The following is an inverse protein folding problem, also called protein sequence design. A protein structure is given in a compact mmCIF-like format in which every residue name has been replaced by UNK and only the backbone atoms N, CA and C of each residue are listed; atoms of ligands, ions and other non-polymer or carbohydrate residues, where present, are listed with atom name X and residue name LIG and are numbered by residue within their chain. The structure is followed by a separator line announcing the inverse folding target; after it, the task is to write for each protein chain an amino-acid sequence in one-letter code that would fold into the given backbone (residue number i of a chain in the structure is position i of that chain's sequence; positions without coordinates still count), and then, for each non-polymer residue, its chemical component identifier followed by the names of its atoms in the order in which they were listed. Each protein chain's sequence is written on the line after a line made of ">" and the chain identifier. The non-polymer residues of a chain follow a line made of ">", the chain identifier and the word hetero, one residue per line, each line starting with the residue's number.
data_IF_468061220334
#
_entry.id   IF_468061220334
#
_cell.length_a   1.000
_cell.length_b   1.000
_cell.length_c   1.000
_cell.angle_alpha   90.00
_cell.angle_beta   90.00
_cell.angle_gamma   90.00
#
_symmetry.space_group_name_H-M   'P 1'
#
loop_
_entity.id
_entity.type
_entity.pdbx_description
1 polymer ?
#
# COMPACT_ATOMS: atom_id res chain seq x y z
N UNK A 1 -20.24 -6.12 7.84
CA UNK A 1 -19.85 -5.80 9.46
C UNK A 1 -18.69 -5.12 9.65
N UNK A 2 -17.57 -5.45 9.38
CA UNK A 2 -16.47 -4.82 9.32
C UNK A 2 -16.21 -2.94 9.05
N UNK A 3 -16.99 -3.12 8.04
CA UNK A 3 -17.19 -1.55 7.53
C UNK A 3 -18.06 -0.50 8.11
N UNK A 4 -18.93 -0.65 9.06
CA UNK A 4 -20.11 -0.29 9.69
C UNK A 4 -19.14 -0.21 11.01
N UNK A 5 -18.54 -0.85 11.35
CA UNK A 5 -17.99 -0.36 13.11
C UNK A 5 -16.78 0.39 12.81
N UNK A 6 -16.14 -0.14 11.29
CA UNK A 6 -14.79 1.23 11.00
C UNK A 6 -15.48 2.88 10.84
N UNK A 7 -16.72 2.66 10.14
CA UNK A 7 -17.54 4.24 9.97
C UNK A 7 -17.87 4.66 11.34
N UNK A 8 -18.09 3.43 12.35
CA UNK A 8 -18.70 4.19 13.62
C UNK A 8 -17.93 4.85 14.61
N UNK A 9 -16.23 4.20 14.28
CA UNK A 9 -15.58 4.46 15.47
C UNK A 9 -15.08 5.96 14.49
N UNK A 10 -14.62 5.93 13.00
CA UNK A 10 -14.31 7.64 13.01
C UNK A 10 -15.94 8.49 13.31
N UNK A 11 -17.02 8.12 13.32
CA UNK A 11 -17.95 9.03 14.06
C UNK A 11 -17.93 9.24 15.28
N UNK A 12 -17.80 8.18 15.96
CA UNK A 12 -17.16 8.40 17.55
C UNK A 12 -16.22 9.31 17.88
N UNK A 13 -15.33 8.96 17.62
CA UNK A 13 -13.71 10.07 17.17
C UNK A 13 -13.10 10.09 15.92
N UNK A 14 -13.28 11.23 15.61
CA UNK A 14 -12.52 11.37 14.14
C UNK A 14 -11.30 11.96 14.46
N UNK A 15 -10.48 12.39 15.63
CA UNK A 15 -9.29 13.13 16.31
C UNK A 15 -8.37 11.80 16.22
N UNK A 16 -9.10 10.27 16.50
CA UNK A 16 -8.33 8.92 16.53
C UNK A 16 -7.57 9.30 15.01
N UNK A 17 -5.94 7.86 14.78
CA UNK A 17 -6.29 7.96 14.08
C UNK A 17 -6.01 6.59 13.16
N UNK A 18 -6.51 5.91 14.34
CA UNK A 18 -7.09 3.95 14.26
C UNK A 18 -8.12 3.90 13.92
N UNK A 19 -9.49 4.91 13.69
CA UNK A 19 -10.69 4.61 13.30
C UNK A 19 -10.58 5.19 11.70
N UNK A 20 -9.52 5.87 11.46
CA UNK A 20 -9.26 6.56 10.06
C UNK A 20 -8.63 5.03 9.46
N UNK A 21 -7.39 4.89 9.80
CA UNK A 21 -6.58 3.83 8.95
C UNK A 21 -7.85 2.20 8.91
N UNK A 22 -8.38 2.11 10.11
CA UNK A 22 -9.13 0.73 10.01
C UNK A 22 -10.23 0.91 8.75
N UNK A 23 -10.93 2.49 8.65
CA UNK A 23 -11.82 2.30 7.62
C UNK A 23 -11.21 2.24 6.23
N UNK A 24 -9.76 2.78 6.07
CA UNK A 24 -9.11 2.99 5.00
C UNK A 24 -8.65 1.17 4.73
N UNK A 25 -8.37 0.05 5.61
CA UNK A 25 -7.89 -0.64 5.54
C UNK A 25 -9.12 -1.76 5.13
N UNK A 26 -10.02 -1.81 6.09
CA UNK A 26 -11.66 -2.49 5.90
C UNK A 26 -11.91 -2.54 3.88
N UNK A 27 -11.58 -0.95 3.79
CA UNK A 27 -12.00 -1.02 2.02
C UNK A 27 -11.35 -1.32 1.15
N UNK A 28 -10.12 -1.31 1.72
CA UNK A 28 -9.14 -1.65 0.85
C UNK A 28 -9.05 -3.65 0.30
N UNK A 29 -9.53 -4.11 1.66
CA UNK A 29 -10.19 -5.66 1.64
C UNK A 29 -11.38 -5.82 0.72
N UNK A 30 -12.50 -5.04 0.97
CA UNK A 30 -13.66 -5.16 0.19
C UNK A 30 -13.39 -4.74 -1.46
N UNK A 31 -12.70 -3.78 -1.64
CA UNK A 31 -12.14 -3.08 -3.48
C UNK A 31 -11.85 -4.96 -3.65
N UNK A 32 -11.11 -5.51 -3.22
CA UNK A 32 -10.49 -6.64 -4.38
C UNK A 32 -12.09 -7.24 -4.89
N UNK A 33 -13.03 -7.46 -4.09
CA UNK A 33 -14.53 -8.07 -4.23
C UNK A 33 -15.39 -7.42 -4.93
N UNK A 34 -15.25 -5.99 -5.62
CA UNK A 34 -15.93 -5.18 -5.72
C UNK A 34 -15.81 -4.61 -7.37
N UNK A 35 -16.98 -4.70 -8.37
CA UNK A 35 -17.18 -4.11 -9.79
C UNK A 35 -16.28 -3.04 -9.78
N UNK A 36 -15.77 -2.55 -10.86
CA UNK A 36 -15.15 -1.47 -10.87
C UNK A 36 -15.31 -0.39 -10.43
N UNK A 37 -16.56 -0.06 -10.44
CA UNK A 37 -17.23 1.64 -9.84
C UNK A 37 -17.07 1.86 -8.33
N UNK A 38 -17.46 0.63 -7.81
CA UNK A 38 -16.94 0.60 -6.27
C UNK A 38 -16.05 0.53 -5.87
N UNK A 39 -14.54 -0.47 -6.84
CA UNK A 39 -13.50 -0.05 -6.61
C UNK A 39 -12.54 1.73 -6.38
N UNK A 40 -13.37 2.14 -7.47
CA UNK A 40 -12.76 3.86 -7.84
C UNK A 40 -13.41 4.30 -6.54
N UNK A 41 -14.92 4.55 -5.68
CA UNK A 41 -15.32 4.91 -4.98
C UNK A 41 -14.59 4.60 -3.89
N UNK A 42 -14.34 3.53 -3.30
CA UNK A 42 -13.64 3.00 -2.36
C UNK A 42 -12.06 3.64 -2.28
N UNK A 43 -11.38 3.66 -3.62
CA UNK A 43 -9.79 4.51 -3.67
C UNK A 43 -10.16 5.54 -3.37
N UNK A 44 -10.77 6.19 -3.36
CA UNK A 44 -11.08 7.92 -2.91
C UNK A 44 -10.98 7.50 -1.42
N UNK A 45 -11.77 6.66 -1.03
CA UNK A 45 -12.46 7.17 0.58
C UNK A 45 -10.73 6.23 1.32
N UNK A 46 -10.04 5.52 0.73
CA UNK A 46 -9.01 4.87 1.29
C UNK A 46 -7.71 5.71 1.10
N UNK A 47 -7.73 6.82 0.32
CA UNK A 47 -6.51 7.37 0.04
C UNK A 47 -7.03 8.58 1.89
N UNK A 48 -8.16 9.05 1.29
CA UNK A 48 -8.65 10.61 2.24
C UNK A 48 -8.52 9.92 3.88
N UNK A 49 -8.85 8.81 3.89
CA UNK A 49 -8.77 8.29 5.75
C UNK A 49 -7.61 7.89 6.07
N UNK A 50 -6.44 7.11 5.14
CA UNK A 50 -5.24 7.05 5.58
C UNK A 50 -4.43 8.08 5.48
N UNK A 51 -4.92 9.41 4.67
CA UNK A 51 -3.67 10.39 4.63
C UNK A 51 -4.41 11.49 5.93
N UNK A 52 -5.45 11.07 6.09
CA UNK A 52 -6.36 11.68 7.49
C UNK A 52 -5.69 11.16 9.05
N UNK A 53 -5.10 9.57 8.99
CA UNK A 53 -5.01 9.07 9.67
C UNK A 53 -3.83 9.46 10.09
N UNK A 54 -2.25 9.68 8.95
CA UNK A 54 -0.99 10.10 8.99
C UNK A 54 -0.96 11.75 9.43
N UNK A 55 -2.13 12.39 9.12
CA UNK A 55 -2.22 13.77 9.51
C UNK A 55 -2.48 13.75 11.12
N UNK A 56 -3.11 13.00 11.54
CA UNK A 56 -3.13 13.19 13.11
C UNK A 56 -1.95 12.50 14.02
N UNK A 57 -1.42 11.29 13.57
CA UNK A 57 -0.76 10.44 13.65
C UNK A 57 0.55 10.38 12.61
N UNK A 58 1.81 10.87 12.70
CA UNK A 58 2.78 10.66 11.77
C UNK A 58 3.25 9.67 11.40
N UNK A 59 3.46 9.01 12.63
CA UNK A 59 4.13 8.08 12.93
C UNK A 59 3.34 6.54 12.94
N UNK A 60 1.96 6.62 12.35
CA UNK A 60 1.27 5.22 11.98
C UNK A 60 1.85 4.74 10.33
N UNK A 61 2.31 3.60 11.43
CA UNK A 61 3.43 2.90 9.81
C UNK A 61 2.22 1.95 9.13
N UNK A 62 1.12 2.03 9.77
CA UNK A 62 0.42 0.90 8.61
C UNK A 62 -0.82 2.03 7.87
N UNK A 63 -0.96 3.11 8.34
CA UNK A 63 -1.54 4.08 7.20
C UNK A 63 -0.75 4.53 6.47
N UNK A 64 0.56 5.17 6.46
CA UNK A 64 2.15 5.01 5.54
C UNK A 64 1.63 3.83 4.62
N UNK A 65 1.94 2.78 5.24
CA UNK A 65 1.75 1.46 4.07
C UNK A 65 0.81 1.83 3.11
N UNK A 66 -0.70 2.01 3.70
CA UNK A 66 -1.62 1.84 2.64
C UNK A 66 -1.55 3.41 2.26
N UNK A 67 -1.15 4.37 2.01
CA UNK A 67 -0.65 5.60 1.56
C UNK A 67 0.42 5.09 0.23
N UNK A 68 0.88 4.37 0.82
CA UNK A 68 1.93 3.66 -0.06
C UNK A 68 1.65 2.44 -1.15
N UNK A 69 0.72 1.69 -0.51
CA UNK A 69 0.24 0.52 -1.87
C UNK A 69 -0.40 1.34 -2.45
N UNK A 70 -1.82 2.53 -1.82
CA UNK A 70 -2.45 2.97 -2.86
C UNK A 70 -1.81 4.00 -4.13
N UNK A 71 -0.91 4.37 -3.64
CA UNK A 71 0.11 4.77 -5.24
C UNK A 71 0.10 4.11 -5.91
N UNK A 72 1.08 2.89 -6.05
CA UNK A 72 1.10 2.07 -6.14
C UNK A 72 0.05 1.56 -7.11
N UNK A 73 -0.74 0.86 -6.75
CA UNK A 73 -2.15 -0.23 -7.00
C UNK A 73 -2.73 1.18 -8.33
N UNK A 74 -2.77 2.60 -7.80
CA UNK A 74 -3.44 3.28 -8.82
C UNK A 74 -2.53 3.47 -10.05
N UNK A 75 -0.92 3.69 -9.94
CA UNK A 75 0.03 3.80 -11.33
C UNK A 75 -0.16 2.35 -12.13
N UNK A 76 -0.43 0.91 -11.27
CA UNK A 76 0.04 -0.60 -11.68
C UNK A 76 -1.68 -0.22 -12.62
N UNK A 77 -2.44 0.31 -12.32
CA UNK A 77 -3.31 0.41 -13.16
C UNK A 77 -3.68 0.24 -14.85
N UNK A 78 -3.98 -0.35 -15.66
CA UNK A 78 -4.84 -0.49 -16.90
C UNK A 78 -4.94 1.02 -17.38
N UNK A 79 -4.68 0.67 -18.92
CA UNK A 79 -5.04 2.05 -19.38
C UNK A 79 -6.56 1.87 -19.51
N UNK A 80 -7.28 0.81 -19.98
CA UNK A 80 -9.04 0.57 -19.40
C UNK A 80 -9.11 1.09 -18.07
N UNK A 81 -8.52 0.91 -16.98
CA UNK A 81 -9.30 0.96 -15.30
C UNK A 81 -8.96 2.46 -15.41
N UNK A 82 -7.66 3.45 -16.23
CA UNK A 82 -7.72 4.54 -15.79
C UNK A 82 -8.69 5.25 -16.52
N UNK A 83 -9.14 4.57 -17.24
CA UNK A 83 -10.13 6.01 -18.47
C UNK A 83 -11.36 5.48 -17.33
N UNK A 84 -11.94 4.41 -16.81
CA UNK A 84 -13.08 4.32 -16.26
C UNK A 84 -12.71 5.41 -14.87
N UNK A 85 -11.65 5.28 -14.24
CA UNK A 85 -11.37 5.75 -13.02
C UNK A 85 -11.74 7.75 -13.50
N UNK A 86 -11.13 7.43 -14.86
CA UNK A 86 -11.50 9.57 -14.70
C UNK A 86 -12.85 9.75 -15.25
N UNK A 87 -13.71 9.06 -15.66
CA UNK A 87 -14.89 9.24 -16.01
C UNK A 87 -15.76 9.31 -15.02
N UNK A 88 -15.33 8.43 -13.75
CA UNK A 88 -16.46 8.82 -13.21
C UNK A 88 -15.97 9.47 -11.64
N UNK A 89 -14.65 10.30 -11.37
CA UNK A 89 -14.18 11.56 -10.53
C UNK A 89 -13.59 12.39 -11.27
N UNK A 90 -14.02 12.70 -12.29
CA UNK A 90 -13.15 13.20 -13.14
C UNK A 90 -11.60 13.01 -13.48
N UNK A 91 -11.14 13.84 -14.35
CA UNK A 91 -9.68 13.34 -14.50
C UNK A 91 -8.34 13.14 -13.39
N UNK A 92 -8.72 14.30 -12.75
CA UNK A 92 -7.54 14.94 -11.91
C UNK A 92 -7.43 14.08 -10.37
N UNK A 93 -8.14 13.05 -10.02
CA UNK A 93 -7.83 12.50 -8.76
C UNK A 93 -6.90 11.41 -8.48
N UNK A 94 -6.97 10.51 -9.34
CA UNK A 94 -6.17 9.62 -10.16
C UNK A 94 -4.65 10.41 -10.43
N UNK A 95 -4.46 11.45 -10.72
CA UNK A 95 -3.26 11.86 -11.31
C UNK A 95 -2.50 12.73 -9.64
N UNK A 96 -2.68 12.02 -8.63
CA UNK A 96 -2.21 12.70 -7.88
C UNK A 96 -1.14 11.23 -6.96
N UNK A 97 -1.48 9.97 -7.74
CA UNK A 97 -0.96 8.76 -7.80
C UNK A 97 0.65 9.17 -8.60
N UNK A 98 1.45 8.95 -7.56
CA UNK A 98 2.49 8.40 -8.21
C UNK A 98 4.19 7.57 -7.49
N UNK A 99 4.34 7.41 -8.15
CA UNK A 99 5.61 6.76 -7.41
C UNK A 99 6.83 7.01 -6.56
N UNK A 100 7.14 8.32 -6.28
CA UNK A 100 7.58 8.64 -5.68
C UNK A 100 7.15 8.52 -4.39
N UNK A 101 5.55 8.95 -3.81
CA UNK A 101 5.05 9.03 -2.89
C UNK A 101 5.04 7.37 -2.09
N UNK A 102 4.62 6.23 -3.53
CA UNK A 102 4.64 5.06 -3.29
C UNK A 102 5.42 4.72 -2.55
N UNK A 103 6.94 5.14 -2.67
CA UNK A 103 8.30 4.39 -2.39
C UNK A 103 8.90 5.38 -1.01
N UNK A 104 8.07 6.51 -0.83
CA UNK A 104 7.98 7.55 0.20
C UNK A 104 7.74 7.01 1.21
N UNK A 105 6.32 6.70 1.49
CA UNK A 105 5.25 6.40 2.58
C UNK A 105 5.33 4.76 3.00
N UNK A 106 6.00 4.30 1.94
CA UNK A 106 6.71 2.62 1.89
C UNK A 106 8.07 2.58 2.82
N UNK A 107 8.73 3.24 3.04
CA UNK A 107 10.03 3.69 3.00
C UNK A 107 10.06 3.80 4.15
N UNK A 108 9.02 5.19 5.20
CA UNK A 108 8.72 5.34 6.32
C UNK A 108 7.61 4.51 7.17
N UNK A 109 7.09 3.60 6.78
CA UNK A 109 6.46 2.41 7.18
C UNK A 109 7.52 1.46 7.50
N UNK A 110 8.20 1.08 6.61
CA UNK A 110 9.30 -0.01 7.26
C UNK A 110 10.66 0.77 8.28
N UNK A 111 10.55 2.25 8.41
CA UNK A 111 11.58 2.74 9.52
C UNK A 111 10.52 2.73 10.82
N UNK A 112 9.11 3.07 10.63
CA UNK A 112 8.38 3.04 11.51
C UNK A 112 8.55 1.74 12.26
N UNK A 113 8.27 0.26 11.60
CA UNK A 113 8.25 -0.97 11.80
C UNK A 113 8.79 -1.79 10.99
N UNK A 114 10.18 -1.90 11.63
CA UNK A 114 11.14 -2.36 10.58
C UNK A 114 11.38 -3.79 10.73
N UNK A 115 10.21 -4.75 11.43
CA UNK A 115 9.96 -5.70 11.89
C UNK A 115 8.76 -6.68 10.95
N UNK A 116 8.07 -5.49 10.48
CA UNK A 116 6.56 -6.07 9.97
C UNK A 116 7.45 -6.24 8.43
N UNK A 117 7.01 -7.23 8.14
CA UNK A 117 7.32 -8.31 7.03
C UNK A 117 6.62 -7.63 6.02
N UNK A 118 4.99 -7.43 5.76
CA UNK A 118 4.44 -7.03 4.58
C UNK A 118 4.64 -5.51 4.27
N UNK A 119 5.02 -4.61 5.25
CA UNK A 119 5.75 -3.53 4.76
C UNK A 119 6.94 -3.30 4.04
N UNK A 120 7.80 -4.61 4.59
CA UNK A 120 9.40 -4.51 3.56
C UNK A 120 8.55 -5.22 2.12
N UNK A 121 7.60 -6.22 2.17
CA UNK A 121 7.47 -6.89 1.09
C UNK A 121 6.68 -6.27 0.00
N UNK A 122 6.04 -5.28 0.71
CA UNK A 122 5.03 -4.16 -0.39
C UNK A 122 6.12 -2.99 -0.79
N UNK A 123 7.02 -2.81 -0.13
CA UNK A 123 8.40 -2.02 -0.66
C UNK A 123 9.27 -2.89 -2.00
N UNK A 124 9.58 -4.15 -1.65
CA UNK A 124 10.26 -4.88 -2.37
C UNK A 124 9.71 -4.72 -3.75
N UNK A 125 8.33 -4.59 -4.04
CA UNK A 125 7.37 -4.87 -5.27
C UNK A 125 7.62 -3.76 -6.08
N UNK A 126 7.27 -2.96 -5.09
CA UNK A 126 7.02 -1.07 -5.54
C UNK A 126 8.58 -1.13 -6.29
N UNK A 127 9.66 -1.38 -5.72
CA UNK A 127 10.97 -1.22 -6.24
C UNK A 127 11.67 -1.96 -7.51
N UNK A 128 10.74 -3.18 -7.53
CA UNK A 128 10.36 -4.04 -8.76
C UNK A 128 9.81 -3.41 -9.92
N UNK A 129 8.70 -3.17 -9.68
CA UNK A 129 7.91 -1.98 -10.43
C UNK A 129 8.80 -0.57 -10.87
N UNK A 130 9.80 -0.40 -10.36
CA UNK A 130 10.87 0.78 -10.31
C UNK A 130 12.12 0.35 -11.35
N UNK A 131 12.11 -1.14 -11.76
CA UNK A 131 13.72 -1.65 -11.82
C UNK A 131 14.36 -1.18 -10.87
N UNK A 132 14.06 -1.24 -9.80
CA UNK A 132 15.32 -1.11 -8.49
C UNK A 132 15.66 -2.22 -7.91
N UNK A 133 15.84 -3.24 -8.89
CA UNK A 133 16.11 -4.51 -8.57
C UNK A 133 17.10 -4.38 -7.31
N UNK A 134 18.28 -3.58 -7.04
CA UNK A 134 19.14 -3.89 -6.20
C UNK A 134 18.47 -3.64 -4.35
N UNK A 135 17.66 -2.57 -4.67
CA UNK A 135 16.92 -2.21 -3.34
C UNK A 135 15.39 -2.89 -2.85
N UNK A 136 15.57 -4.18 -4.09
CA UNK A 136 14.29 -5.32 -3.98
C UNK A 136 14.65 -5.95 -3.26
N UNK A 137 16.04 -6.36 -3.77
CA UNK A 137 16.84 -7.64 -3.25
C UNK A 137 16.84 -7.38 -1.69
N UNK A 138 17.84 -6.64 -1.42
CA UNK A 138 18.00 -5.86 0.12
C UNK A 138 16.77 -5.88 1.20
N UNK A 139 15.65 -5.56 0.93
CA UNK A 139 14.22 -5.64 1.43
C UNK A 139 13.58 -7.21 1.48
N UNK A 140 14.40 -7.99 0.37
CA UNK A 140 13.51 -9.71 0.20
C UNK A 140 14.77 -10.41 1.44
N UNK A 141 15.98 -10.35 1.31
CA UNK A 141 17.15 -10.37 2.10
C UNK A 141 16.67 -10.52 3.60
N UNK A 142 16.24 -9.20 3.87
CA UNK A 142 15.80 -8.80 5.29
C UNK A 142 14.63 -9.51 5.82
N UNK A 143 13.78 -10.06 4.91
CA UNK A 143 12.39 -10.66 5.40
C UNK A 143 12.26 -12.21 5.85
N UNK A 144 13.73 -12.66 4.73
CA UNK A 144 14.11 -13.85 5.28
C UNK A 144 14.46 -13.93 6.60
N UNK A 145 15.08 -12.86 7.51
CA UNK A 145 15.65 -12.89 9.05
C UNK A 145 14.87 -12.72 9.85
N UNK A 146 13.49 -12.36 9.93
CA UNK A 146 13.06 -11.38 10.77
C UNK A 146 11.86 -12.79 11.67
N UNK A 147 11.59 -12.92 12.29
CA UNK A 147 11.07 -13.51 13.15
C UNK A 147 9.03 -13.49 12.69
N UNK A 148 8.27 -14.80 12.74
CA UNK A 148 7.47 -14.78 12.65
C UNK A 148 6.17 -14.14 13.47
N UNK A 149 5.88 -13.06 13.27
CA UNK A 149 4.77 -12.35 14.40
C UNK A 149 3.47 -12.20 13.91
N UNK A 150 3.05 -12.49 12.81
CA UNK A 150 1.53 -12.13 12.49
C UNK A 150 1.20 -13.58 11.69
N UNK A 151 0.10 -14.24 11.61
CA UNK A 151 -0.61 -15.24 10.98
C UNK A 151 -0.31 -15.53 9.61
N UNK A 152 -0.16 -13.95 8.58
CA UNK A 152 0.34 -13.72 7.31
C UNK A 152 1.91 -14.20 7.34
N UNK A 153 2.95 -13.94 8.05
CA UNK A 153 4.25 -14.11 7.50
C UNK A 153 4.76 -15.08 6.66
N UNK A 154 4.06 -16.40 7.12
CA UNK A 154 5.11 -17.62 6.34
C UNK A 154 4.49 -17.20 5.46
N UNK A 155 2.94 -17.09 4.60
CA UNK A 155 2.69 -16.29 3.47
C UNK A 155 3.75 -15.40 2.91
N UNK A 156 3.80 -14.18 3.52
CA UNK A 156 4.49 -13.39 2.80
C UNK A 156 6.34 -13.69 2.55
N UNK A 157 6.53 -14.22 3.67
CA UNK A 157 7.94 -14.99 3.08
C UNK A 157 8.33 -15.62 2.41
N UNK A 158 7.38 -16.80 2.37
CA UNK A 158 7.51 -17.56 0.90
C UNK A 158 7.53 -16.47 -0.37
N UNK A 159 6.20 -15.68 -0.15
CA UNK A 159 5.96 -14.70 -1.66
C UNK A 159 7.34 -13.93 -1.46
N UNK A 160 7.91 -12.97 -0.56
CA UNK A 160 8.91 -12.65 -0.59
C UNK A 160 10.39 -13.35 -1.25
N UNK A 161 10.42 -15.01 -0.77
CA UNK A 161 11.49 -15.72 -1.24
C UNK A 161 11.40 -16.17 -2.96
N UNK A 162 9.96 -16.26 -3.72
CA UNK A 162 9.82 -16.38 -5.00
C UNK A 162 10.16 -15.74 -5.47
N UNK A 163 9.46 -13.92 -5.09
CA UNK A 163 10.08 -13.10 -5.98
C UNK A 163 11.59 -12.78 -5.86
N UNK A 164 12.49 -13.08 -4.86
CA UNK A 164 13.60 -12.93 -4.48
C UNK A 164 14.45 -14.27 -5.59
N UNK A 165 14.02 -15.06 -5.81
CA UNK A 165 14.22 -15.69 -6.70
C UNK A 165 14.46 -15.70 -7.89
N UNK A 166 12.66 -14.71 -8.78
CA UNK A 166 12.90 -14.42 -9.90
C UNK A 166 13.12 -12.73 -10.12
N UNK A 167 13.89 -11.96 -9.31
CA UNK A 167 14.59 -11.16 -9.96
C UNK A 167 16.29 -11.08 -9.47
N UNK A 168 16.74 -12.53 -9.17
CA UNK A 168 18.10 -12.96 -8.64
C UNK A 168 19.04 -12.32 -9.86
N UNK A 169 18.84 -12.14 -10.89
CA UNK A 169 19.61 -12.31 -12.03
C UNK A 169 19.80 -10.23 -12.54
N UNK A 170 18.60 -9.80 -12.46
CA UNK A 170 17.95 -8.33 -13.25
C UNK A 170 18.55 -7.31 -12.03
N UNK A 171 19.37 -6.73 -13.49
CA UNK A 171 19.97 -5.35 -12.88
C UNK A 171 18.99 -4.28 -12.53
N UNK A 172 19.79 -3.13 -12.11
CA UNK A 172 18.89 -2.39 -11.97
C UNK A 172 18.44 -1.32 -13.02
N UNK A 173 17.55 -0.58 -13.43
CA UNK A 173 17.48 0.50 -14.89
C UNK A 173 17.76 1.16 -14.43
N UNK A 174 18.50 1.72 -15.48
CA UNK A 174 18.97 2.89 -15.93
C UNK A 174 18.28 4.23 -15.86
N UNK A 175 17.93 5.30 -15.05
CA UNK A 175 16.80 6.23 -15.32
C UNK A 175 17.53 6.95 -16.31
N UNK A 176 16.34 7.18 -17.27
CA UNK A 176 16.55 7.90 -18.71
C UNK A 176 16.47 9.30 -18.44
#
# INVERSE_FOLDING_TARGET
>A
MGRVYAERAVRADSTKPDGHYVLAMVLGRLSRTKGSKERVRYAKIIFDEATKAVQIDSTHDLAHHVLGAWNAEVKRLSGFQRFFAKALFGGGFMDKANWNDAVMHLETAVRLAPNHVYHRLELAEVYVDLGKYSKAREQLQVIATLPVADVMDPQYKKDAADLLADIKNEKDETSD
#
